data_IF_804160076549
#
_entry.id   IF_804160076549
#
_cell.length_a   1.000
_cell.length_b   1.000
_cell.length_c   1.000
_cell.angle_alpha   90.00
_cell.angle_beta   90.00
_cell.angle_gamma   90.00
#
_symmetry.space_group_name_H-M   'P 1'
#
loop_
_entity.id
_entity.type
_entity.pdbx_description
1 polymer ?
#
# COMPACT_ATOMS: atom_id res chain seq x y z
N UNK A 1 -21.30 -16.40 10.11
CA UNK A 1 -21.01 -14.73 10.01
C UNK A 1 -21.37 -13.63 9.59
N UNK A 2 -22.18 -12.89 10.18
CA UNK A 2 -22.68 -11.44 9.80
C UNK A 2 -22.18 -10.73 8.21
N UNK A 3 -22.76 -10.33 7.76
CA UNK A 3 -22.57 -9.51 5.86
C UNK A 3 -21.49 -8.68 6.61
N UNK A 4 -20.53 -8.38 6.14
CA UNK A 4 -19.42 -6.73 6.47
C UNK A 4 -20.21 -5.97 5.80
N UNK A 5 -20.60 -4.95 6.47
CA UNK A 5 -21.32 -3.68 6.13
C UNK A 5 -20.24 -2.18 6.07
N UNK A 6 -19.04 -2.41 6.35
CA UNK A 6 -18.48 -1.13 6.13
C UNK A 6 -16.98 -1.91 5.66
N UNK A 7 -16.02 -1.88 4.40
CA UNK A 7 -15.18 -2.21 3.88
C UNK A 7 -13.97 -1.37 4.01
N UNK A 8 -13.00 -1.60 4.25
CA UNK A 8 -11.58 -0.86 4.35
C UNK A 8 -10.35 -1.57 3.44
N UNK A 9 -10.59 -0.73 2.22
CA UNK A 9 -9.55 -0.94 1.38
C UNK A 9 -8.81 -0.18 1.33
N UNK A 10 -7.51 -1.07 2.03
CA UNK A 10 -5.98 -1.03 2.76
C UNK A 10 -5.09 -0.87 0.58
N UNK A 11 -4.43 0.07 0.33
CA UNK A 11 -4.03 0.70 -0.61
C UNK A 11 -2.45 0.92 -0.82
N UNK A 12 -1.32 0.35 -1.01
CA UNK A 12 -0.65 0.27 -1.08
C UNK A 12 0.10 -0.39 -2.79
N UNK A 13 1.22 0.06 -3.01
CA UNK A 13 1.86 -0.58 -4.10
C UNK A 13 1.92 -2.15 -4.27
N UNK A 14 2.31 -2.87 -2.64
CA UNK A 14 2.58 -4.11 -2.41
C UNK A 14 4.01 -4.37 -2.79
N UNK A 15 4.60 -5.60 -2.68
CA UNK A 15 5.88 -6.07 -2.87
C UNK A 15 6.06 -7.66 -3.29
N UNK A 16 6.69 -8.04 -3.70
CA UNK A 16 7.02 -9.48 -4.08
C UNK A 16 7.48 -10.22 -2.98
N UNK A 17 6.15 -11.52 -3.00
CA UNK A 17 6.46 -12.17 -1.31
C UNK A 17 7.72 -12.97 -1.85
N UNK A 18 7.84 -13.59 -2.95
CA UNK A 18 9.25 -14.41 -3.39
C UNK A 18 10.17 -13.77 -4.09
N UNK A 19 11.23 -14.38 -4.33
CA UNK A 19 11.78 -13.79 -5.71
C UNK A 19 11.34 -13.73 -6.81
N UNK A 20 10.52 -15.63 -7.30
CA UNK A 20 10.24 -15.42 -8.17
C UNK A 20 8.59 -14.62 -9.09
N UNK A 21 8.37 -13.80 -7.71
CA UNK A 21 7.21 -13.01 -7.77
C UNK A 21 7.81 -11.77 -8.51
N UNK A 22 8.95 -11.41 -8.34
CA UNK A 22 10.01 -10.00 -8.91
C UNK A 22 9.75 -9.33 -10.36
N UNK A 23 9.51 -10.43 -11.40
CA UNK A 23 9.43 -10.22 -12.52
C UNK A 23 7.74 -9.35 -12.70
N UNK A 24 6.97 -9.73 -12.61
CA UNK A 24 5.86 -9.73 -12.58
C UNK A 24 5.42 -8.40 -12.01
N UNK A 25 5.74 -8.46 -10.38
CA UNK A 25 5.97 -7.04 -9.68
C UNK A 25 6.69 -5.70 -10.44
N UNK A 26 7.52 -6.10 -10.70
CA UNK A 26 8.43 -5.08 -12.27
C UNK A 26 7.44 -4.80 -13.38
N UNK A 27 6.65 -5.72 -13.90
CA UNK A 27 6.12 -5.49 -15.33
C UNK A 27 4.92 -4.41 -14.88
N UNK A 28 4.31 -4.89 -13.82
CA UNK A 28 3.12 -4.30 -13.21
C UNK A 28 3.59 -2.48 -13.08
N UNK A 29 4.42 -2.63 -12.44
CA UNK A 29 5.21 -1.33 -11.71
C UNK A 29 5.62 -0.33 -13.23
N UNK A 30 6.28 -1.43 -14.53
CA UNK A 30 6.82 -0.35 -15.49
C UNK A 30 5.30 0.12 -16.38
N UNK A 31 4.51 -0.93 -16.31
CA UNK A 31 3.44 -0.90 -17.17
C UNK A 31 2.60 0.30 -16.90
N UNK A 32 2.30 0.86 -15.22
CA UNK A 32 1.48 1.87 -14.61
C UNK A 32 1.83 3.15 -15.12
N UNK A 33 1.09 3.89 -16.01
CA UNK A 33 1.10 5.27 -16.35
C UNK A 33 0.61 6.01 -15.41
N UNK A 34 0.06 6.09 -14.49
CA UNK A 34 0.59 7.16 -13.39
C UNK A 34 1.78 6.94 -12.72
N UNK A 35 2.50 6.21 -12.62
CA UNK A 35 4.24 5.83 -12.04
C UNK A 35 5.03 6.90 -12.69
N UNK A 36 4.60 6.49 -14.09
CA UNK A 36 5.68 6.98 -15.65
C UNK A 36 4.92 6.67 -16.85
N UNK A 37 5.47 7.51 -17.80
CA UNK A 37 5.41 7.79 -19.41
C UNK A 37 5.95 7.70 -19.93
N UNK A 38 6.25 6.33 -20.89
CA UNK A 38 7.15 5.86 -21.88
C UNK A 38 6.53 5.57 -23.18
N UNK A 39 7.54 5.88 -24.06
CA UNK A 39 7.41 5.87 -25.38
C UNK A 39 6.99 4.21 -25.16
N UNK A 40 6.04 3.92 -26.49
CA UNK A 40 5.95 2.41 -26.54
C UNK A 40 6.36 1.24 -25.46
N UNK A 41 5.44 2.10 -24.32
CA UNK A 41 5.26 1.53 -22.88
C UNK A 41 5.13 -0.44 -22.99
N UNK A 42 3.91 -0.76 -24.01
CA UNK A 42 3.90 -2.01 -23.69
C UNK A 42 4.62 -2.68 -24.25
N UNK A 43 5.24 -2.64 -25.02
CA UNK A 43 6.81 -3.34 -25.34
C UNK A 43 7.83 -2.90 -24.82
N UNK A 44 8.34 -1.66 -24.22
CA UNK A 44 9.37 -1.55 -22.98
C UNK A 44 9.26 -2.01 -21.90
N UNK A 45 8.10 -1.62 -21.29
CA UNK A 45 8.11 -2.04 -19.98
C UNK A 45 7.89 -4.00 -19.60
N UNK A 46 7.84 -4.79 -20.80
CA UNK A 46 8.47 -6.21 -20.19
C UNK A 46 9.55 -6.63 -20.30
N UNK A 47 10.61 -5.71 -21.64
CA UNK A 47 11.89 -5.70 -21.45
C UNK A 47 12.67 -5.14 -20.72
N UNK A 48 12.53 -4.49 -19.92
CA UNK A 48 12.87 -3.64 -18.99
C UNK A 48 13.11 -4.22 -17.36
N UNK A 49 11.67 -4.81 -17.27
CA UNK A 49 11.19 -5.34 -16.16
C UNK A 49 12.23 -6.91 -16.09
N UNK A 50 12.39 -7.56 -17.43
CA UNK A 50 13.00 -9.03 -17.33
C UNK A 50 14.76 -8.70 -16.72
N UNK A 51 15.12 -7.41 -17.64
CA UNK A 51 16.49 -6.64 -17.44
C UNK A 51 16.83 -6.36 -15.85
N UNK A 52 15.51 -5.60 -15.09
CA UNK A 52 16.03 -5.77 -14.21
C UNK A 52 15.91 -6.38 -13.20
N UNK A 53 15.31 -7.80 -13.29
CA UNK A 53 14.51 -8.66 -12.73
C UNK A 53 15.85 -9.41 -11.63
N UNK A 54 17.28 -9.89 -12.49
CA UNK A 54 18.01 -10.35 -11.71
C UNK A 54 18.56 -9.47 -10.52
N UNK A 55 19.00 -8.31 -10.52
CA UNK A 55 19.16 -7.10 -10.36
C UNK A 55 18.17 -6.79 -8.36
N UNK A 56 17.10 -6.97 -8.56
CA UNK A 56 16.16 -7.13 -8.00
C UNK A 56 15.84 -8.30 -6.86
N UNK A 57 15.42 -8.92 -7.81
CA UNK A 57 15.96 -10.62 -6.77
C UNK A 57 17.05 -10.60 -5.92
N UNK A 58 18.31 -10.17 -6.43
CA UNK A 58 19.32 -10.00 -5.52
C UNK A 58 19.27 -9.28 -4.11
N UNK A 59 18.60 -8.05 -4.62
CA UNK A 59 18.47 -7.38 -3.36
C UNK A 59 17.01 -7.81 -2.57
N UNK A 60 16.34 -8.36 -2.70
CA UNK A 60 15.35 -9.34 -1.97
C UNK A 60 15.69 -10.48 -1.02
N UNK A 61 16.49 -11.06 -2.01
CA UNK A 61 17.21 -12.20 -1.36
C UNK A 61 18.31 -11.41 -0.20
N UNK A 62 19.32 -10.35 -0.02
CA UNK A 62 19.83 -9.72 0.66
C UNK A 62 19.01 -9.46 2.08
N UNK A 63 17.69 -9.51 2.17
CA UNK A 63 16.95 -9.36 2.99
C UNK A 63 16.04 -10.16 3.39
N UNK A 64 16.19 -11.30 2.56
CA UNK A 64 15.28 -12.61 3.29
C UNK A 64 14.49 -13.26 2.57
N UNK A 65 14.54 -12.94 0.81
CA UNK A 65 14.38 -13.74 -0.16
C UNK A 65 12.38 -13.13 -0.48
N UNK A 66 12.41 -11.98 0.33
CA UNK A 66 10.86 -11.17 -0.07
C UNK A 66 10.59 -10.09 0.69
N UNK A 67 9.22 -9.60 0.16
CA UNK A 67 9.00 -8.19 0.83
C UNK A 67 8.12 -8.85 2.09
N UNK A 68 8.05 -7.95 3.14
CA UNK A 68 6.81 -8.51 4.26
C UNK A 68 6.19 -7.88 4.57
N UNK A 69 5.50 -6.81 3.28
CA UNK A 69 4.61 -5.68 3.51
C UNK A 69 3.53 -6.83 3.88
N UNK A 70 2.87 -7.98 2.77
CA UNK A 70 1.80 -8.34 2.96
C UNK A 70 1.59 -9.01 4.50
N UNK A 71 2.50 -9.39 5.23
CA UNK A 71 2.28 -9.94 6.22
C UNK A 71 2.13 -8.91 7.57
N UNK A 72 2.62 -7.42 7.13
CA UNK A 72 2.50 -6.63 7.73
C UNK A 72 1.04 -6.01 8.20
N UNK A 73 0.72 -5.87 6.42
CA UNK A 73 -0.67 -5.54 6.09
C UNK A 73 -1.82 -5.95 6.50
N UNK A 74 -1.67 -7.52 6.89
CA UNK A 74 -2.62 -8.26 7.86
C UNK A 74 -2.69 -8.15 9.35
N UNK A 75 -1.24 -8.09 9.51
CA UNK A 75 -1.69 -7.69 11.17
C UNK A 75 -1.90 -6.40 11.72
N UNK A 76 -1.78 -5.67 10.72
CA UNK A 76 -2.31 -4.04 11.22
C UNK A 76 -4.08 -3.98 10.61
N UNK A 77 -4.15 -4.90 9.51
CA UNK A 77 -5.61 -4.36 9.22
C UNK A 77 -6.69 -5.60 10.30
N UNK A 78 -6.36 -6.78 11.10
CA UNK A 78 -7.00 -7.29 11.88
C UNK A 78 -7.31 -6.91 12.90
N UNK A 79 -5.77 -6.25 13.56
CA UNK A 79 -5.69 -5.14 14.67
C UNK A 79 -6.91 -4.00 14.50
N UNK A 80 -6.83 -3.12 13.06
CA UNK A 80 -7.73 -2.42 13.30
C UNK A 80 -9.46 -2.29 12.64
N UNK A 81 -9.24 -3.51 12.53
CA UNK A 81 -11.39 -3.91 12.25
C UNK A 81 -11.75 -4.21 13.43
N UNK A 82 -10.25 -5.25 14.92
CA UNK A 82 -11.06 -5.79 16.18
C UNK A 82 -11.25 -4.09 17.15
N UNK A 83 -10.72 -3.00 16.44
CA UNK A 83 -10.87 -1.90 17.13
C UNK A 83 -11.95 -1.17 16.06
N UNK A 84 -12.19 -0.81 15.32
CA UNK A 84 -13.38 -0.15 14.69
C UNK A 84 -14.64 -0.80 14.82
N UNK A 85 -14.88 -2.43 15.28
CA UNK A 85 -15.77 -2.97 15.54
C UNK A 85 -16.66 -2.45 17.20
N UNK A 86 -15.11 -2.19 17.43
CA UNK A 86 -15.89 -1.54 19.37
C UNK A 86 -16.10 -0.29 19.70
N UNK A 87 -15.48 0.46 18.49
CA UNK A 87 -15.40 1.69 18.45
C UNK A 87 -16.51 2.62 17.69
N UNK A 88 -16.90 1.87 16.72
CA UNK A 88 -17.98 2.54 15.89
C UNK A 88 -18.83 0.98 15.59
N UNK A 89 -20.23 0.65 16.55
CA UNK A 89 -20.71 -0.76 16.19
C UNK A 89 -21.89 -0.44 15.12
N UNK A 90 -22.18 0.60 14.90
CA UNK A 90 -23.31 1.09 14.10
C UNK A 90 -23.17 0.50 12.48
N UNK A 91 -21.70 1.19 12.23
CA UNK A 91 -21.00 0.55 10.76
C UNK A 91 -19.97 -0.76 11.05
N UNK A 92 -20.32 -1.30 11.80
CA UNK A 92 -19.86 -2.73 12.37
C UNK A 92 -20.90 -3.68 11.16
N UNK A 93 -20.39 -5.14 10.86
CA UNK A 93 -19.13 -5.34 11.15
C UNK A 93 -18.50 -4.63 9.65
N UNK A 94 -16.91 -4.18 10.67
CA UNK A 94 -16.24 -3.62 9.66
C UNK A 94 -14.90 -5.43 8.86
N UNK A 95 -14.53 -5.31 7.70
CA UNK A 95 -13.69 -5.97 7.04
C UNK A 95 -13.14 -5.27 6.69
N UNK A 96 -11.12 -5.56 6.61
CA UNK A 96 -10.36 -5.21 5.71
C UNK A 96 -10.37 -5.75 4.88
N UNK A 97 -9.67 -5.26 3.06
CA UNK A 97 -9.25 -5.85 2.20
C UNK A 97 -7.76 -4.97 1.96
N UNK A 98 -7.10 -6.06 1.38
CA UNK A 98 -5.58 -5.50 0.55
C UNK A 98 -5.81 -5.34 -0.61
N UNK A 99 -5.40 -3.51 -1.04
CA UNK A 99 -5.43 -3.33 -2.09
C UNK A 99 -3.91 -3.36 -3.02
N UNK A 100 -3.13 -4.15 -2.95
CA UNK A 100 -2.39 -3.76 -3.81
C UNK A 100 -1.89 -2.87 -5.49
N UNK A 101 -0.97 -2.41 -5.27
CA UNK A 101 -0.86 -2.00 -6.86
C UNK A 101 -0.14 -3.23 -7.76
N UNK A 102 0.31 -3.61 -7.84
CA UNK A 102 1.41 -4.17 -8.31
C UNK A 102 1.88 -5.68 -7.78
N UNK A 103 0.87 -6.27 -7.18
CA UNK A 103 1.46 -7.77 -6.61
C UNK A 103 -0.64 -7.94 -5.98
N UNK A 104 -0.30 -9.74 -5.87
CA UNK A 104 -1.73 -10.02 -5.64
C UNK A 104 -1.64 -10.14 -4.23
N UNK A 105 -2.96 -9.99 -3.54
CA UNK A 105 -4.11 -9.21 -3.93
C UNK A 105 -4.07 -7.94 -4.67
N UNK A 106 -4.71 -7.93 -5.32
CA UNK A 106 -3.96 -6.47 -6.44
C UNK A 106 -5.64 -5.66 -6.04
N UNK A 107 -5.83 -4.85 -6.24
CA UNK A 107 -6.62 -3.47 -6.39
C UNK A 107 -8.28 -3.76 -6.61
N UNK A 108 -7.86 -4.53 -7.84
CA UNK A 108 -9.04 -5.16 -8.86
C UNK A 108 -9.66 -5.85 -7.77
N UNK A 109 -8.86 -7.00 -7.79
CA UNK A 109 -9.68 -8.35 -6.77
C UNK A 109 -10.31 -8.33 -5.73
N UNK A 110 -9.55 -7.08 -5.02
CA UNK A 110 -9.97 -6.40 -3.92
C UNK A 110 -11.71 -5.43 -3.63
N UNK A 111 -11.54 -4.98 -4.85
CA UNK A 111 -12.90 -4.14 -5.56
C UNK A 111 -13.92 -5.65 -5.71
N UNK A 112 -13.37 -6.72 -6.88
CA UNK A 112 -14.38 -7.50 -6.88
C UNK A 112 -14.64 -8.10 -5.56
N UNK A 113 -14.19 -8.77 -4.78
CA UNK A 113 -14.36 -9.79 -2.96
C UNK A 113 -14.92 -8.68 -2.47
N UNK A 114 -15.03 -7.03 -2.38
CA UNK A 114 -16.02 -5.92 -1.52
C UNK A 114 -17.25 -6.26 -2.29
N UNK A 115 -17.41 -5.99 -3.52
CA UNK A 115 -18.74 -6.45 -3.99
C UNK A 115 -19.07 -7.34 -4.17
N UNK A 116 -18.46 -8.51 -4.26
CA UNK A 116 -18.78 -9.99 -4.19
C UNK A 116 -19.57 -10.32 -2.26
N UNK A 117 -19.13 -9.47 -1.69
CA UNK A 117 -19.24 -9.35 0.20
C UNK A 117 -20.70 -8.36 0.08
N UNK A 118 -20.65 -7.75 -0.45
CA UNK A 118 -22.09 -6.92 -0.78
C UNK A 118 -21.84 -5.89 0.11
N UNK A 119 -20.40 -5.50 0.20
CA UNK A 119 -19.67 -4.06 1.33
C UNK A 119 -21.08 -2.63 1.29
N UNK A 120 -21.52 -2.19 2.00
CA UNK A 120 -22.70 -1.14 1.52
C UNK A 120 -21.84 0.18 1.35
N UNK A 121 -20.24 0.55 2.53
CA UNK A 121 -19.55 1.21 2.80
C UNK A 121 -18.22 0.99 2.27
N UNK A 122 -17.85 1.74 1.73
CA UNK A 122 -15.97 1.69 0.77
C UNK A 122 -15.00 3.09 1.28
N UNK A 123 -14.20 1.93 2.04
CA UNK A 123 -12.89 3.40 2.42
C UNK A 123 -11.94 2.87 1.60
N UNK A 124 -11.13 3.67 0.39
CA UNK A 124 -10.29 3.96 0.07
C UNK A 124 -9.13 4.32 1.18
N UNK A 125 -8.56 3.46 1.85
CA UNK A 125 -7.86 3.95 2.66
C UNK A 125 -6.13 3.70 2.72
N UNK A 126 -5.94 5.20 1.81
CA UNK A 126 -3.83 4.69 1.68
C UNK A 126 -3.21 4.50 2.60
N UNK A 127 -2.15 3.35 2.65
CA UNK A 127 -1.14 3.20 3.92
C UNK A 127 0.31 4.16 3.51
N UNK A 128 0.25 5.19 2.44
CA UNK A 128 0.89 6.16 2.77
C UNK A 128 0.53 7.46 3.45
N UNK A 129 1.02 7.57 4.28
CA UNK A 129 0.99 9.19 5.31
C UNK A 129 1.00 10.29 4.47
N UNK A 130 2.00 10.60 3.83
CA UNK A 130 2.40 11.32 2.81
C UNK A 130 1.72 10.90 1.31
N UNK A 131 0.77 12.12 0.98
CA UNK A 131 0.22 11.77 -0.50
C UNK A 131 1.58 11.93 -1.55
N UNK A 132 1.15 11.61 -2.84
CA UNK A 132 1.86 11.35 -3.93
C UNK A 132 1.49 10.93 -5.16
N UNK A 133 1.22 11.78 -6.61
CA UNK A 133 0.82 11.39 -7.48
C UNK A 133 1.15 9.55 -7.72
N UNK A 134 2.41 9.80 -7.65
CA UNK A 134 2.81 8.20 -7.86
C UNK A 134 2.82 7.25 -7.42
N UNK A 135 1.58 7.60 -6.17
CA UNK A 135 1.63 6.52 -5.12
C UNK A 135 -0.10 6.42 -4.53
N UNK A 136 -0.37 7.39 -4.11
CA UNK A 136 -1.98 7.00 -3.37
C UNK A 136 -2.67 7.63 -4.98
N UNK A 137 -1.90 8.49 -5.51
CA UNK A 137 -2.45 8.66 -6.98
C UNK A 137 -3.16 7.68 -7.90
N UNK A 138 -2.06 6.96 -8.19
CA UNK A 138 -2.01 5.27 -9.26
C UNK A 138 -2.95 4.49 -8.28
N UNK A 139 -3.13 4.45 -7.40
CA UNK A 139 -4.20 3.42 -6.12
C UNK A 139 -5.83 3.86 -6.12
N UNK A 140 -5.57 5.10 -6.17
CA UNK A 140 -7.14 5.83 -6.54
C UNK A 140 -7.76 5.99 -7.92
N UNK A 141 -6.68 5.97 -8.89
CA UNK A 141 -6.41 6.18 -10.30
C UNK A 141 -7.46 4.68 -10.72
N UNK A 142 -6.97 3.51 -10.19
CA UNK A 142 -7.01 2.50 -10.57
C UNK A 142 -8.32 1.62 -9.99
N UNK A 143 -8.67 2.32 -8.73
CA UNK A 143 -10.05 2.25 -8.56
C UNK A 143 -10.97 2.93 -9.55
N UNK A 144 -10.82 3.88 -9.99
CA UNK A 144 -11.49 4.54 -10.82
C UNK A 144 -11.65 3.75 -12.46
N UNK A 145 -10.59 3.40 -12.94
CA UNK A 145 -10.56 2.69 -13.73
C UNK A 145 -11.11 1.13 -13.89
N UNK A 146 -10.84 0.63 -13.05
CA UNK A 146 -11.81 -0.61 -12.68
C UNK A 146 -13.08 -0.37 -13.10
N UNK A 147 -14.11 0.65 -12.62
CA UNK A 147 -15.24 0.69 -12.76
C UNK A 147 -15.49 1.43 -14.52
N UNK A 148 -14.53 2.20 -14.66
CA UNK A 148 -14.56 2.36 -16.29
C UNK A 148 -14.53 1.36 -16.90
N UNK A 149 -13.51 0.47 -16.46
CA UNK A 149 -13.56 -0.24 -17.81
C UNK A 149 -14.79 -1.67 -17.91
N UNK A 150 -15.57 -2.40 -16.35
CA UNK A 150 -16.15 -2.69 -16.29
C UNK A 150 -17.55 -1.97 -16.75
N UNK A 151 -17.76 -0.73 -17.13
CA UNK A 151 -18.95 0.09 -17.46
C UNK A 151 -20.08 0.00 -16.71
N UNK A 152 -19.56 -0.35 -15.21
CA UNK A 152 -20.82 -0.36 -13.90
C UNK A 152 -20.67 0.50 -13.28
N UNK A 153 -21.44 1.07 -12.39
CA UNK A 153 -21.49 2.32 -11.32
C UNK A 153 -21.19 1.43 -10.25
N UNK A 154 -20.50 1.59 -9.02
CA UNK A 154 -20.27 0.82 -8.01
C UNK A 154 -21.20 0.46 -6.94
N UNK A 155 -21.46 -0.65 -7.07
CA UNK A 155 -22.27 -1.18 -6.00
C UNK A 155 -22.47 -0.77 -4.59
N UNK A 156 -20.84 -0.38 -4.14
CA UNK A 156 -20.86 0.59 -2.22
C UNK A 156 -20.76 2.11 -2.27
N UNK A 157 -20.99 2.35 -1.62
CA UNK A 157 -20.86 4.00 -1.27
C UNK A 157 -19.44 4.06 -0.96
N UNK A 158 -18.61 4.59 -1.75
CA UNK A 158 -16.68 5.24 -1.97
C UNK A 158 -16.83 5.95 -1.36
N UNK A 159 -15.36 6.24 -0.05
CA UNK A 159 -15.21 7.68 0.52
C UNK A 159 -13.68 7.41 0.26
N UNK A 160 -12.95 8.04 0.76
CA UNK A 160 -11.25 8.06 0.94
C UNK A 160 -10.88 8.46 1.97
N UNK A 161 -9.47 7.87 2.42
CA UNK A 161 -8.84 8.38 3.17
C UNK A 161 -7.43 8.76 2.28
N UNK A 162 -7.51 9.63 2.34
CA UNK A 162 -6.28 10.04 0.90
C UNK A 162 -4.64 10.57 1.03
N UNK A 163 -4.76 11.06 2.63
CA UNK A 163 -3.26 11.66 3.55
C UNK A 163 -3.72 11.44 4.86
N UNK A 164 -2.80 10.84 5.45
CA UNK A 164 -2.84 11.67 6.92
C UNK A 164 -1.14 11.79 7.59
N UNK A 165 -0.51 12.79 7.14
CA UNK A 165 1.00 12.79 7.57
C UNK A 165 1.21 13.10 8.97
N UNK A 166 0.59 13.95 9.76
CA UNK A 166 0.49 14.73 10.72
C UNK A 166 -0.55 13.67 12.09
N UNK A 167 -1.02 12.78 11.60
CA UNK A 167 -1.84 12.08 12.32
C UNK A 167 -1.05 12.07 14.07
N UNK A 168 -1.88 12.26 14.91
CA UNK A 168 -0.94 12.18 16.57
C UNK A 168 -0.32 10.69 16.65
N UNK A 169 -0.72 10.09 16.33
CA UNK A 169 -0.81 8.10 16.96
C UNK A 169 0.07 7.81 15.60
N UNK A 170 0.98 8.20 14.78
CA UNK A 170 1.97 8.09 13.58
C UNK A 170 2.65 8.83 14.09
N UNK A 171 2.62 10.05 14.74
CA UNK A 171 3.88 11.13 14.86
C UNK A 171 4.53 10.37 16.36
N UNK A 172 3.50 9.72 17.34
CA UNK A 172 3.85 9.21 18.16
C UNK A 172 4.56 7.78 18.53
N UNK A 173 4.16 6.54 17.24
CA UNK A 173 4.99 6.00 16.58
C UNK A 173 5.98 6.18 16.27
N UNK A 174 6.79 6.89 15.64
CA UNK A 174 7.53 7.46 15.19
C UNK A 174 8.21 8.01 16.27
N UNK A 175 7.81 8.61 17.49
CA UNK A 175 8.98 9.53 18.11
C UNK A 175 9.20 7.98 19.26
N UNK A 176 8.57 7.02 19.46
CA UNK A 176 8.67 5.62 20.60
C UNK A 176 10.08 5.11 19.97
N UNK A 177 9.55 4.76 18.48
CA UNK A 177 10.72 4.12 17.97
C UNK A 177 12.28 4.82 18.20
N UNK A 178 11.97 6.23 17.66
CA UNK A 178 13.33 6.79 17.70
C UNK A 178 14.18 6.95 18.97
N UNK A 179 13.49 7.03 20.27
CA UNK A 179 13.50 7.01 21.57
C UNK A 179 14.52 5.74 21.82
N UNK A 180 13.23 4.54 21.48
CA UNK A 180 13.81 3.33 21.91
C UNK A 180 15.44 2.77 20.75
N UNK A 181 15.08 3.28 20.09
CA UNK A 181 16.58 2.84 19.22
C UNK A 181 17.90 4.13 19.38
N UNK A 182 17.31 5.28 19.94
CA UNK A 182 18.13 6.11 20.79
C UNK A 182 18.74 5.44 21.60
N UNK A 183 18.02 4.45 22.97
CA UNK A 183 18.89 3.95 23.71
C UNK A 183 19.69 2.51 23.28
N UNK A 184 19.67 2.41 22.16
CA UNK A 184 21.00 1.31 21.58
C UNK A 184 22.41 2.14 22.04
N UNK A 185 22.54 3.57 21.34
CA UNK A 185 23.67 4.06 21.56
C UNK A 185 24.67 4.75 22.97
N UNK A 186 25.53 4.31 23.23
CA UNK A 186 25.97 4.67 24.14
C UNK A 186 25.68 6.40 24.70
N UNK A 187 25.37 6.15 26.31
CA UNK A 187 24.62 7.17 26.65
C UNK A 187 25.44 8.66 26.28
N UNK A 188 26.98 8.99 26.88
CA UNK A 188 27.72 9.60 26.38
C UNK A 188 27.65 10.12 25.23
N UNK A 189 26.91 9.14 23.73
CA UNK A 189 27.45 9.56 22.93
C UNK A 189 25.66 9.99 22.41
N UNK A 190 24.56 9.82 22.51
CA UNK A 190 23.40 10.16 22.10
C UNK A 190 22.67 11.42 22.27
N UNK A 191 23.39 12.60 22.66
CA UNK A 191 23.34 13.66 22.20
C UNK A 191 23.74 14.02 20.85
N UNK A 192 24.97 13.54 20.34
CA UNK A 192 25.69 13.78 19.57
C UNK A 192 25.17 13.09 18.05
N UNK A 193 24.03 11.91 18.25
CA UNK A 193 23.34 10.97 17.19
C UNK A 193 22.66 12.32 16.36
N UNK A 194 22.85 12.14 15.13
CA UNK A 194 22.36 12.81 14.10
C UNK A 194 21.46 11.66 13.80
N UNK A 195 20.15 12.26 13.70
CA UNK A 195 18.38 11.98 13.31
C UNK A 195 18.70 11.88 11.74
N UNK A 196 18.78 10.87 10.72
CA UNK A 196 18.84 11.22 9.49
C UNK A 196 17.29 11.02 8.89
N UNK A 197 16.09 11.71 8.69
CA UNK A 197 15.20 10.96 8.13
C UNK A 197 15.17 10.83 6.84
N UNK A 198 14.82 9.87 6.02
CA UNK A 198 14.88 9.45 4.92
C UNK A 198 13.72 8.98 4.12
N UNK A 199 13.58 9.71 3.01
CA UNK A 199 12.09 9.11 2.43
C UNK A 199 12.63 8.47 0.98
N UNK A 200 11.92 8.29 0.26
CA UNK A 200 11.95 7.60 -1.12
C UNK A 200 12.13 9.11 -1.87
N UNK A 201 13.21 9.14 -2.94
CA UNK A 201 13.01 9.91 -3.59
C UNK A 201 11.85 10.21 -4.78
N UNK A 202 11.53 11.72 -5.35
CA UNK A 202 10.78 11.76 -6.45
C UNK A 202 11.42 12.25 -7.54
N UNK A 203 11.17 11.85 -9.01
CA UNK A 203 12.10 12.69 -10.01
C UNK A 203 11.87 14.00 -9.83
N UNK A 204 12.15 14.95 -10.26
CA UNK A 204 12.42 16.40 -10.39
C UNK A 204 11.17 17.09 -11.61
N UNK A 205 10.99 16.05 -12.61
CA UNK A 205 9.97 16.64 -13.31
C UNK A 205 8.87 15.29 -12.93
N UNK A 206 7.87 16.29 -12.09
CA UNK A 206 6.50 15.62 -11.91
C UNK A 206 5.67 16.66 -12.47
#
# INVERSE_FOLDING_TARGET
SRKPKTGILMLNMGGPERLDDVHDFLLRLFLDKDLMSLPAQRHLAPWMARRRTPKVQEQYSRIGGGSPIKKWTLVQGEGMVKLLDNMSPLTAPHKFYIGFRYVHPLTEEAIEEMEKDGVERAIAFTQYPQYSCSTTGSSLNAIYRYYQQKKEKPKMRWSIIDRWPTHPLLIQCFSDHIKKELELFPAEKRKEVVILFSAHSLPMAV
#
